data_IF_515565781264
#
_entry.id   IF_515565781264
#
_cell.length_a   1.000
_cell.length_b   1.000
_cell.length_c   1.000
_cell.angle_alpha   90.00
_cell.angle_beta   90.00
_cell.angle_gamma   90.00
#
_symmetry.space_group_name_H-M   'P 1'
#
loop_
_entity.id
_entity.type
_entity.pdbx_description
1 polymer ?
#
# COMPACT_ATOMS: atom_id res chain seq x y z
N UNK A 1 -1.07 -9.95 -11.19
CA UNK A 1 0.19 -10.65 -11.47
C UNK A 1 0.00 -12.70 -10.96
N UNK A 2 0.31 -12.75 -12.41
CA UNK A 2 0.08 -14.75 -12.10
C UNK A 2 1.30 -15.43 -12.26
N UNK A 3 2.14 -14.75 -12.18
CA UNK A 3 3.77 -15.06 -12.11
C UNK A 3 5.00 -14.47 -12.34
N UNK A 4 5.81 -14.02 -11.03
CA UNK A 4 7.19 -13.44 -10.90
C UNK A 4 8.01 -14.20 -10.71
N UNK A 5 9.23 -13.80 -10.72
CA UNK A 5 10.65 -14.27 -10.73
C UNK A 5 11.15 -13.26 -9.64
N UNK A 6 12.33 -13.68 -8.89
CA UNK A 6 13.31 -12.89 -8.50
C UNK A 6 14.51 -13.24 -8.32
N UNK A 7 15.89 -12.87 -9.22
CA UNK A 7 17.00 -13.64 -9.34
C UNK A 7 17.85 -13.12 -8.18
N UNK A 8 18.26 -13.37 -7.83
CA UNK A 8 19.70 -13.31 -6.69
C UNK A 8 20.70 -14.13 -7.24
N UNK A 9 21.80 -12.63 -7.60
CA UNK A 9 22.71 -12.88 -8.19
C UNK A 9 23.98 -11.92 -7.34
N UNK A 10 25.16 -12.14 -7.89
CA UNK A 10 26.00 -11.22 -7.56
C UNK A 10 26.32 -10.21 -8.14
N UNK A 11 26.85 -8.92 -7.75
CA UNK A 11 26.68 -7.63 -7.86
C UNK A 11 27.15 -7.70 -9.28
N UNK A 12 28.21 -8.38 -9.50
CA UNK A 12 29.16 -7.88 -10.96
C UNK A 12 28.29 -8.90 -12.36
N UNK A 13 27.50 -9.53 -11.89
CA UNK A 13 26.20 -10.71 -12.94
C UNK A 13 25.09 -9.93 -13.44
N UNK A 14 24.91 -8.72 -12.59
CA UNK A 14 23.69 -8.10 -12.73
C UNK A 14 23.29 -7.72 -13.78
N UNK A 15 24.56 -6.94 -14.66
CA UNK A 15 24.39 -6.18 -15.90
C UNK A 15 24.44 -6.96 -16.94
N UNK A 16 25.16 -8.56 -16.88
CA UNK A 16 25.27 -9.22 -18.21
C UNK A 16 23.79 -9.80 -17.96
N UNK A 17 22.98 -10.04 -16.72
CA UNK A 17 21.46 -10.59 -17.35
C UNK A 17 20.78 -10.09 -17.43
N UNK A 18 20.82 -8.47 -17.13
CA UNK A 18 19.79 -7.57 -17.62
C UNK A 18 20.16 -7.26 -19.01
N UNK A 19 20.95 -7.18 -19.56
CA UNK A 19 21.06 -7.37 -20.40
C UNK A 19 21.01 -8.59 -21.50
N UNK A 20 21.42 -9.34 -21.34
CA UNK A 20 20.77 -10.80 -21.76
C UNK A 20 19.41 -11.35 -22.21
N UNK A 21 18.24 -10.79 -20.85
CA UNK A 21 16.97 -10.54 -20.87
C UNK A 21 16.20 -9.70 -22.18
N UNK A 22 17.01 -8.80 -22.26
CA UNK A 22 16.54 -7.65 -23.09
C UNK A 22 16.63 -8.22 -24.39
N UNK A 23 17.97 -8.46 -25.09
CA UNK A 23 18.12 -8.68 -26.48
C UNK A 23 18.00 -9.80 -26.57
N UNK A 24 17.35 -10.97 -25.86
CA UNK A 24 17.06 -12.41 -26.04
C UNK A 24 15.55 -12.10 -26.33
N UNK A 25 14.80 -11.15 -25.41
CA UNK A 25 13.22 -11.65 -25.34
C UNK A 25 12.85 -10.44 -25.48
N UNK A 26 13.26 -9.11 -25.58
CA UNK A 26 12.95 -7.92 -25.60
C UNK A 26 11.88 -7.82 -26.72
N UNK A 27 12.16 -8.34 -28.12
CA UNK A 27 11.25 -8.97 -29.33
C UNK A 27 10.02 -10.09 -28.73
N UNK A 28 10.03 -10.06 -27.23
CA UNK A 28 8.39 -11.36 -27.38
C UNK A 28 8.05 -10.60 -26.07
N UNK A 29 8.17 -9.18 -26.19
CA UNK A 29 7.41 -8.30 -25.20
C UNK A 29 8.10 -7.97 -24.12
N UNK A 30 9.05 -8.98 -23.79
CA UNK A 30 10.09 -8.56 -22.33
C UNK A 30 10.46 -6.79 -22.28
N UNK A 31 10.00 -6.17 -21.38
CA UNK A 31 10.22 -4.52 -21.23
C UNK A 31 10.89 -4.11 -19.95
N UNK A 32 11.70 -3.27 -20.02
CA UNK A 32 12.39 -2.87 -18.66
C UNK A 32 11.87 -2.05 -17.97
N UNK A 33 11.03 -2.51 -16.82
CA UNK A 33 10.41 -1.28 -15.76
C UNK A 33 11.08 -0.85 -14.20
N UNK A 34 10.94 0.37 -14.08
CA UNK A 34 11.33 0.90 -12.80
C UNK A 34 10.49 0.83 -11.83
N UNK A 35 11.13 0.95 -10.52
CA UNK A 35 10.63 0.51 -9.31
C UNK A 35 9.21 1.99 -9.17
N UNK A 36 9.13 2.70 -9.74
CA UNK A 36 7.45 3.10 -9.42
C UNK A 36 6.46 2.45 -10.25
N UNK A 37 7.10 1.68 -11.30
CA UNK A 37 5.97 0.67 -12.14
C UNK A 37 5.63 -0.40 -10.72
N UNK A 38 6.15 -0.83 -10.03
CA UNK A 38 6.35 -1.82 -9.15
C UNK A 38 5.80 -1.24 -7.51
N UNK A 39 5.56 -0.06 -7.12
CA UNK A 39 5.00 0.75 -6.18
C UNK A 39 3.79 0.89 -7.22
N UNK A 40 3.64 1.80 -8.16
CA UNK A 40 1.88 1.06 -8.64
C UNK A 40 1.03 0.22 -8.71
N UNK A 41 1.87 -0.69 -9.08
CA UNK A 41 0.73 -2.32 -9.27
C UNK A 41 0.29 -2.40 -7.88
N UNK A 42 2.14 -2.65 -6.58
CA UNK A 42 1.24 -3.01 -5.15
C UNK A 42 0.35 -2.52 -4.93
N UNK A 43 0.23 -1.08 -4.98
CA UNK A 43 -0.97 -0.12 -4.63
C UNK A 43 -1.99 -0.64 -5.42
N UNK A 44 -2.44 -0.13 -6.28
CA UNK A 44 -3.47 -0.92 -6.72
C UNK A 44 -3.57 -2.12 -6.41
N UNK A 45 -3.40 -3.34 -5.62
CA UNK A 45 -3.68 -3.92 -5.02
C UNK A 45 -3.80 -4.62 -3.53
N UNK A 46 -3.30 -3.21 -3.43
CA UNK A 46 -3.60 -2.72 -1.72
C UNK A 46 -2.31 -3.82 -0.99
N UNK A 47 -1.85 -3.99 -1.70
CA UNK A 47 -0.23 -4.39 -0.64
C UNK A 47 0.39 -3.41 -0.64
N UNK A 48 0.87 -3.36 1.11
CA UNK A 48 2.04 -3.03 1.94
C UNK A 48 3.23 -3.20 1.91
N UNK A 49 3.57 -2.15 1.98
CA UNK A 49 5.62 -1.47 1.44
C UNK A 49 5.67 -1.42 3.18
N UNK A 50 6.88 -2.13 3.21
CA UNK A 50 7.48 -2.17 4.45
C UNK A 50 8.65 -0.91 4.05
N UNK A 51 8.72 -0.15 5.71
CA UNK A 51 9.69 1.17 5.40
C UNK A 51 8.56 2.52 5.25
N UNK A 52 7.28 2.21 4.64
CA UNK A 52 6.00 2.64 4.37
C UNK A 52 4.80 2.86 4.64
N UNK A 53 4.21 1.69 4.24
CA UNK A 53 2.85 1.74 5.38
C UNK A 53 2.92 0.61 6.37
N UNK A 54 4.19 -0.12 6.44
CA UNK A 54 4.61 -1.02 8.07
C UNK A 54 5.98 -0.84 8.01
N UNK A 55 6.21 -1.12 9.14
CA UNK A 55 7.59 -0.90 10.29
C UNK A 55 7.62 -1.85 11.31
N UNK A 56 8.54 -1.65 12.39
CA UNK A 56 9.21 -2.52 13.19
C UNK A 56 8.12 -1.82 14.54
N UNK A 57 7.55 -0.57 14.48
CA UNK A 57 6.47 0.16 15.67
C UNK A 57 4.88 -0.34 15.31
N UNK A 58 5.00 -0.90 14.00
CA UNK A 58 3.22 -0.97 13.83
C UNK A 58 3.18 -2.82 13.58
N UNK A 59 2.17 -2.96 14.31
CA UNK A 59 1.70 -4.37 14.97
C UNK A 59 0.56 -4.79 13.52
N UNK A 60 0.68 -6.16 13.92
CA UNK A 60 0.17 -7.08 12.44
C UNK A 60 -1.69 -6.62 12.11
N UNK A 61 -1.84 -6.32 13.77
CA UNK A 61 -3.79 -6.32 13.90
C UNK A 61 -3.61 -4.48 13.44
N UNK A 62 -2.67 -3.67 13.22
CA UNK A 62 -3.17 -1.99 13.29
C UNK A 62 -2.79 -2.18 11.42
N UNK A 63 -2.23 -3.01 11.41
CA UNK A 63 -1.90 -2.66 10.00
C UNK A 63 -3.20 -3.69 9.20
N UNK A 64 -4.27 -3.95 9.60
CA UNK A 64 -5.11 -5.10 9.19
C UNK A 64 -4.96 -6.57 8.36
N UNK A 65 -2.94 -6.73 9.40
CA UNK A 65 -2.71 -7.82 8.49
C UNK A 65 -3.40 -9.18 9.55
N UNK A 66 -4.36 -8.82 10.40
CA UNK A 66 -4.84 -9.73 11.54
C UNK A 66 -5.17 -11.44 11.14
N UNK A 67 -5.63 -11.08 9.55
CA UNK A 67 -6.25 -12.12 8.68
C UNK A 67 -5.28 -13.45 8.22
N UNK A 68 -3.91 -12.93 8.83
CA UNK A 68 -2.34 -13.77 8.32
C UNK A 68 -1.82 -14.09 9.97
N UNK A 69 -2.73 -13.08 10.71
CA UNK A 69 -1.74 -13.37 11.67
C UNK A 69 -2.59 -14.46 13.42
N UNK A 70 -2.19 -15.84 13.06
CA UNK A 70 -2.65 -17.19 13.87
C UNK A 70 -2.56 -17.01 15.19
N UNK A 71 -3.08 -16.27 15.92
CA UNK A 71 -3.05 -16.23 17.77
C UNK A 71 -3.75 -17.74 18.11
N UNK A 72 -4.09 -18.62 17.12
CA UNK A 72 -4.55 -19.78 18.21
C UNK A 72 -3.33 -20.56 17.66
N UNK A 73 -1.99 -20.78 16.61
CA UNK A 73 -1.71 -21.98 16.44
C UNK A 73 -0.35 -22.29 17.65
N UNK A 74 -1.04 -21.65 18.75
CA UNK A 74 0.29 -22.11 20.20
C UNK A 74 0.86 -20.93 20.20
N UNK A 75 2.19 -20.82 21.28
CA UNK A 75 2.73 -19.95 21.04
C UNK A 75 4.02 -19.54 20.52
N UNK A 76 4.67 -18.44 20.04
CA UNK A 76 5.57 -17.97 18.99
C UNK A 76 6.21 -16.52 19.69
N UNK A 77 7.19 -16.16 19.17
CA UNK A 77 8.09 -14.75 19.52
C UNK A 77 7.12 -13.89 19.22
N UNK A 78 7.05 -12.93 20.00
CA UNK A 78 5.89 -11.50 20.14
C UNK A 78 4.42 -11.67 20.29
N UNK A 79 4.07 -13.13 20.40
CA UNK A 79 2.24 -13.54 20.58
C UNK A 79 1.88 -12.62 21.77
N UNK A 80 2.62 -12.52 23.17
CA UNK A 80 2.08 -12.16 24.13
C UNK A 80 2.02 -10.56 23.72
N UNK A 81 3.11 -9.85 23.09
CA UNK A 81 2.91 -8.18 22.92
C UNK A 81 1.85 -8.23 22.32
N UNK A 82 1.31 -8.69 20.71
CA UNK A 82 0.49 -8.71 19.72
C UNK A 82 -0.67 -8.76 20.61
N UNK A 83 -1.19 -9.88 21.55
CA UNK A 83 -2.31 -10.08 22.15
C UNK A 83 -2.75 -8.58 22.93
N UNK A 84 -1.39 -8.24 23.87
CA UNK A 84 -1.81 -6.95 24.56
C UNK A 84 -2.16 -5.67 23.97
N UNK A 85 -1.21 -5.33 22.66
CA UNK A 85 -1.70 -4.32 22.02
C UNK A 85 -2.68 -4.52 21.29
N UNK A 86 -3.40 -5.26 20.90
CA UNK A 86 -4.43 -5.49 19.53
C UNK A 86 -5.33 -4.99 19.53
N UNK A 87 -5.66 -4.57 21.06
CA UNK A 87 -7.47 -3.96 21.45
C UNK A 87 -7.35 -2.40 21.72
N UNK A 88 -5.54 -2.01 22.06
CA UNK A 88 -5.20 -0.51 22.26
C UNK A 88 -4.53 0.78 21.29
N UNK A 89 -5.72 0.30 20.06
CA UNK A 89 -5.07 1.29 18.40
C UNK A 89 -5.92 1.93 18.69
N UNK A 90 -5.70 3.13 18.67
CA UNK A 90 -6.56 4.82 18.44
C UNK A 90 -6.42 4.72 16.75
N UNK A 91 -5.43 4.15 16.42
CA UNK A 91 -6.21 4.15 14.78
C UNK A 91 -5.87 3.29 13.61
N UNK A 92 -6.61 2.98 12.96
CA UNK A 92 -6.17 2.01 11.65
C UNK A 92 -5.79 2.63 10.39
N UNK A 93 -5.53 1.07 10.13
CA UNK A 93 -5.14 1.27 8.06
C UNK A 93 -6.43 1.52 7.45
N UNK A 94 -6.09 2.17 6.28
CA UNK A 94 -7.37 2.45 5.68
C UNK A 94 -6.73 2.38 3.84
N UNK A 95 -7.42 2.33 3.04
CA UNK A 95 -7.48 2.39 1.87
C UNK A 95 -8.15 3.62 1.05
N UNK A 96 -7.80 4.34 0.38
CA UNK A 96 -8.85 5.77 0.18
C UNK A 96 -8.53 6.37 -1.10
N UNK A 97 -9.38 6.63 -2.12
CA UNK A 97 -9.56 7.17 -3.26
C UNK A 97 -9.74 8.49 -3.22
N UNK A 98 -9.05 9.30 -4.17
CA UNK A 98 -8.92 10.36 -4.14
C UNK A 98 -10.86 10.91 -5.19
N UNK A 99 -11.26 11.72 -4.62
CA UNK A 99 -12.62 11.94 -5.04
C UNK A 99 -12.56 13.51 -6.80
N UNK A 100 -11.27 13.92 -6.50
CA UNK A 100 -10.45 15.06 -7.73
C UNK A 100 -9.35 14.69 -7.83
N UNK A 101 -8.88 15.17 -9.03
CA UNK A 101 -7.26 15.17 -9.53
C UNK A 101 -6.33 15.64 -9.15
N UNK A 102 -5.75 14.93 -7.87
CA UNK A 102 -4.74 15.01 -7.16
C UNK A 102 -4.26 13.52 -6.69
N UNK A 103 -2.89 14.52 -6.34
CA UNK A 103 -1.61 12.80 -6.07
C UNK A 103 -1.65 12.98 -4.89
N UNK A 104 -1.87 12.19 -3.78
CA UNK A 104 -1.42 12.14 -2.27
C UNK A 104 0.04 10.91 -2.32
N UNK A 105 0.67 12.17 -1.33
CA UNK A 105 2.43 11.75 -0.97
C UNK A 105 2.08 10.78 0.34
N UNK A 106 3.04 10.49 0.27
CA UNK A 106 3.50 9.91 1.95
C UNK A 106 4.01 11.61 2.64
N UNK A 107 3.35 11.28 4.12
CA UNK A 107 3.38 12.39 4.96
C UNK A 107 2.54 13.47 4.88
N UNK A 108 1.17 13.16 3.99
CA UNK A 108 0.06 14.40 3.64
C UNK A 108 -0.71 14.38 4.93
N UNK A 109 -1.44 15.18 5.27
CA UNK A 109 -2.22 15.39 6.67
C UNK A 109 -3.28 14.55 5.84
N UNK A 110 -4.32 14.01 7.07
CA UNK A 110 -5.55 13.60 6.92
C UNK A 110 -5.99 14.30 7.63
N UNK A 111 -7.46 14.97 6.82
CA UNK A 111 -8.33 15.78 7.52
C UNK A 111 -9.76 15.54 7.78
N UNK A 112 -10.45 15.66 8.67
CA UNK A 112 -12.01 15.69 8.74
C UNK A 112 -12.40 16.57 9.75
N UNK A 113 -13.32 17.62 9.40
CA UNK A 113 -14.05 18.61 10.33
C UNK A 113 -12.69 19.93 11.07
N UNK A 114 -11.43 20.05 10.03
CA UNK A 114 -10.60 20.81 10.35
C UNK A 114 -9.38 20.04 11.35
N UNK A 115 -9.57 19.21 11.87
CA UNK A 115 -8.88 18.17 12.41
C UNK A 115 -8.01 17.55 12.15
N UNK A 116 -6.76 17.42 12.23
CA UNK A 116 -5.30 15.98 11.67
C UNK A 116 -6.25 14.64 12.12
N UNK A 117 -6.69 14.08 11.73
CA UNK A 117 -6.72 12.76 12.12
C UNK A 117 -6.36 11.30 11.26
N UNK A 118 -4.95 11.92 11.03
CA UNK A 118 -4.51 10.48 10.19
C UNK A 118 -3.16 11.65 9.26
N UNK A 119 -2.82 10.51 8.59
CA UNK A 119 -1.31 10.64 7.67
C UNK A 119 -1.31 9.42 6.36
N UNK A 120 -1.23 10.08 5.34
CA UNK A 120 -0.74 9.16 4.08
C UNK A 120 0.68 8.65 4.29
N UNK A 121 0.58 7.25 3.87
CA UNK A 121 1.72 6.22 3.74
C UNK A 121 1.94 5.61 2.70
N UNK A 122 1.06 5.76 2.03
CA UNK A 122 1.82 5.12 0.58
C UNK A 122 0.36 6.26 -0.62
N UNK A 123 0.93 7.04 -1.49
CA UNK A 123 0.11 7.49 -2.64
C UNK A 123 0.68 7.36 -3.63
N UNK A 124 -0.07 7.44 -4.82
CA UNK A 124 0.17 7.68 -6.44
C UNK A 124 -0.95 7.98 -6.92
N UNK A 125 -1.08 8.28 -8.69
CA UNK A 125 -1.93 7.86 -9.74
C UNK A 125 -2.22 6.33 -10.17
N UNK A 126 -3.28 5.96 -9.95
CA UNK A 126 -3.26 4.36 -10.27
C UNK A 126 -3.32 5.03 -12.24
N UNK A 127 -2.97 4.20 -12.91
CA UNK A 127 -3.22 3.83 -14.40
C UNK A 127 -3.88 3.29 -15.08
N UNK A 128 -4.35 2.13 -14.04
CA UNK A 128 -5.61 1.43 -14.32
C UNK A 128 -7.14 2.39 -13.95
N UNK A 129 -7.58 3.17 -13.40
CA UNK A 129 -8.56 3.71 -12.69
C UNK A 129 -8.20 5.29 -13.01
N UNK A 130 -6.91 5.98 -13.59
CA UNK A 130 -6.97 6.71 -13.64
C UNK A 130 -7.09 7.96 -12.62
N UNK A 131 -7.25 7.72 -11.63
CA UNK A 131 -7.44 8.31 -10.27
C UNK A 131 -6.14 8.05 -9.33
N UNK A 132 -6.24 9.53 -8.18
CA UNK A 132 -5.30 9.06 -7.30
C UNK A 132 -5.71 8.33 -5.88
N UNK A 133 -4.96 7.39 -5.48
CA UNK A 133 -5.09 6.03 -4.61
C UNK A 133 -4.17 6.43 -3.78
N UNK A 134 -4.42 5.93 -2.39
CA UNK A 134 -3.38 5.80 -1.11
C UNK A 134 -4.01 4.72 0.14
N UNK A 135 -3.22 4.54 0.49
CA UNK A 135 -2.78 4.39 2.12
C UNK A 135 -2.70 5.06 3.12
N UNK A 136 -3.52 4.89 4.13
CA UNK A 136 -3.31 5.53 5.36
C UNK A 136 -3.51 5.37 6.87
N UNK A 137 -2.92 6.02 7.95
CA UNK A 137 -3.30 5.62 9.04
C UNK A 137 -4.46 7.03 9.64
N UNK A 138 -5.50 6.35 9.93
CA UNK A 138 -6.77 7.43 10.30
C UNK A 138 -6.99 7.24 11.64
N UNK A 139 -8.01 7.87 12.40
CA UNK A 139 -7.92 7.55 13.38
C UNK A 139 -9.61 6.83 13.70
N UNK A 140 -9.74 5.85 14.17
CA UNK A 140 -10.52 4.30 13.97
C UNK A 140 -11.93 4.84 13.91
N UNK A 141 -12.23 6.43 14.64
CA UNK A 141 -13.60 6.88 13.82
C UNK A 141 -13.74 7.04 12.93
N UNK A 142 -12.92 7.24 11.93
CA UNK A 142 -12.36 7.88 10.40
C UNK A 142 -12.24 6.75 9.36
N UNK A 143 -12.35 5.41 9.88
CA UNK A 143 -11.93 4.48 9.42
C UNK A 143 -12.75 3.45 8.25
N UNK A 144 -13.44 3.67 8.58
CA UNK A 144 -14.99 2.82 8.03
C UNK A 144 -15.23 3.32 6.39
N UNK A 145 -15.62 2.18 5.64
CA UNK A 145 -15.60 2.60 4.49
C UNK A 145 -16.98 3.24 3.90
N UNK A 146 -16.14 3.87 2.93
CA UNK A 146 -17.64 5.11 2.78
C UNK A 146 -17.46 6.54 3.29
N UNK A 147 -16.78 6.81 4.81
CA UNK A 147 -16.25 7.79 5.39
C UNK A 147 -15.29 8.75 4.36
N UNK A 148 -15.99 9.95 4.03
CA UNK A 148 -15.31 10.84 3.35
C UNK A 148 -14.21 12.00 4.47
N UNK A 149 -13.10 11.95 3.71
CA UNK A 149 -11.91 12.77 4.55
C UNK A 149 -11.42 13.95 3.21
N UNK A 150 -10.84 14.44 3.91
CA UNK A 150 -9.93 15.06 2.99
C UNK A 150 -7.73 15.20 3.26
N UNK A 151 -7.23 14.83 2.32
CA UNK A 151 -6.31 14.92 2.14
C UNK A 151 -5.52 16.86 1.80
N UNK A 152 -4.77 16.86 2.86
CA UNK A 152 -3.77 18.24 2.57
C UNK A 152 -2.76 18.08 1.94
N UNK A 153 -2.99 18.62 0.52
CA UNK A 153 -2.24 19.11 -0.29
C UNK A 153 -1.35 20.40 -1.09
N UNK A 154 -0.55 20.94 -0.35
CA UNK A 154 0.08 22.05 -0.19
C UNK A 154 -0.80 22.94 -0.03
N UNK A 155 -0.90 23.20 1.14
CA UNK A 155 -2.09 24.09 1.79
C UNK A 155 -3.38 23.86 1.15
N UNK A 156 -3.66 22.86 0.40
CA UNK A 156 -5.19 23.11 -0.44
C UNK A 156 -6.03 21.56 0.36
N UNK A 157 -6.93 21.67 0.83
CA UNK A 157 -7.89 20.25 1.17
C UNK A 157 -8.28 19.63 0.32
N UNK A 158 -8.28 18.02 -0.91
CA UNK A 158 -8.55 17.93 -1.38
C UNK A 158 -9.21 16.76 -1.19
N UNK A 159 -11.06 16.28 -1.75
CA UNK A 159 -11.64 15.77 -1.02
C UNK A 159 -11.10 13.43 -1.47
N UNK A 160 -11.61 12.99 -0.56
CA UNK A 160 -11.11 11.70 -0.70
C UNK A 160 -12.12 10.65 -0.36
N UNK A 161 -12.22 9.75 -0.39
CA UNK A 161 -13.08 8.55 0.42
C UNK A 161 -12.66 7.28 0.79
N UNK A 162 -12.83 6.75 1.73
CA UNK A 162 -12.18 5.28 2.34
C UNK A 162 -12.86 4.14 1.22
N UNK A 163 -12.03 3.64 0.76
CA UNK A 163 -12.48 2.58 0.32
C UNK A 163 -12.42 1.03 0.57
N UNK A 164 -12.08 -0.16 0.13
CA UNK A 164 -11.42 -1.73 0.30
C UNK A 164 -11.00 -1.87 -0.46
N UNK A 165 -9.75 -2.34 -0.13
CA UNK A 165 -8.79 -3.01 -1.17
C UNK A 165 -9.48 -4.15 -1.73
N UNK A 166 -8.34 -4.37 -2.73
CA UNK A 166 -8.29 -4.03 -4.01
C UNK A 166 -8.96 -2.80 -4.29
N UNK A 167 -7.73 -2.36 -4.77
CA UNK A 167 -8.42 -0.50 -5.95
C UNK A 167 -8.81 -1.32 -7.42
N UNK A 168 -8.10 -2.23 -8.16
CA UNK A 168 -8.26 -2.83 -8.93
C UNK A 168 -8.48 -4.03 -9.21
N UNK A 169 -9.56 -4.69 -9.56
CA UNK A 169 -9.91 -5.80 -9.40
C UNK A 169 -10.39 -6.87 -10.39
N UNK A 170 -9.34 -6.50 -11.57
CA UNK A 170 -9.60 -7.09 -13.26
C UNK A 170 -7.94 -7.49 -13.03
N UNK A 171 -7.05 -7.73 -12.50
CA UNK A 171 -6.00 -8.10 -12.61
C UNK A 171 -6.42 -9.57 -13.06
N UNK A 172 -4.78 -9.68 -13.67
CA UNK A 172 -4.18 -10.85 -13.77
C UNK A 172 -4.67 -12.50 -13.03
N UNK A 173 -4.72 -12.09 -11.68
CA UNK A 173 -5.22 -13.24 -10.59
C UNK A 173 -6.38 -13.35 -10.12
N UNK A 174 -7.43 -12.72 -10.90
CA UNK A 174 -8.82 -13.14 -10.45
C UNK A 174 -9.19 -14.00 -11.23
N UNK A 175 -8.79 -14.96 -11.81
CA UNK A 175 -9.39 -16.69 -12.75
C UNK A 175 -8.88 -17.54 -11.75
#
# INVERSE_FOLDING_TARGET
>A
EKLGFEIYCKHDAVKTIWNYILENFGKDGVLAAGLGARDTLRLEMGYLLYGNDINIDIHPFKAGLGWITSLKKGDFIGRKEIIFKRDDEESNLVYFEMLEKSIPRPGFDIIVNDKVVGFVTSGTISPSLNKGIGIAYVDKLHSNKGTELSVKIRNKLKSAIVVKAPFYSNGTLSD
#
